data_IF_026562022044
#
_entry.id   IF_026562022044
#
_cell.length_a   1.000
_cell.length_b   1.000
_cell.length_c   1.000
_cell.angle_alpha   90.00
_cell.angle_beta   90.00
_cell.angle_gamma   90.00
#
_symmetry.space_group_name_H-M   'P 1'
#
loop_
_entity.id
_entity.type
_entity.pdbx_description
1 polymer ?
#
# COMPACT_ATOMS: atom_id res chain seq x y z
N UNK A 1 -1.69 -11.57 29.28
CA UNK A 1 -1.10 -10.72 29.60
C UNK A 1 -1.50 -9.35 29.56
N UNK A 2 -2.26 -8.85 29.84
CA UNK A 2 -3.11 -7.35 29.42
C UNK A 2 -2.12 -6.47 29.39
N UNK A 3 -1.24 -5.36 28.54
CA UNK A 3 -0.37 -4.86 28.46
C UNK A 3 -1.17 -3.26 28.61
N UNK A 4 -0.62 -2.04 29.58
CA UNK A 4 -1.64 -1.48 29.80
C UNK A 4 -0.45 -0.21 29.55
N UNK A 5 -0.55 -0.18 28.17
CA UNK A 5 0.19 1.04 27.54
C UNK A 5 -1.28 1.73 26.80
N UNK A 6 -1.43 2.85 27.91
CA UNK A 6 -2.99 4.01 27.50
C UNK A 6 -2.23 4.77 26.76
N UNK A 7 -2.63 4.83 25.37
CA UNK A 7 -2.78 6.02 24.25
C UNK A 7 -3.13 7.31 25.00
N UNK A 8 -2.45 8.47 24.61
CA UNK A 8 -2.47 9.61 25.40
C UNK A 8 -3.92 10.44 24.58
N UNK A 9 -3.83 10.00 23.00
CA UNK A 9 -5.13 10.47 22.87
C UNK A 9 -5.35 9.55 21.63
N UNK A 10 -6.62 8.89 21.36
CA UNK A 10 -6.89 7.82 20.09
C UNK A 10 -7.74 8.60 19.32
N UNK A 11 -7.87 8.81 18.15
CA UNK A 11 -8.66 9.11 16.78
C UNK A 11 -8.94 8.22 16.09
N UNK A 12 -10.11 7.54 15.72
CA UNK A 12 -10.73 6.40 14.98
C UNK A 12 -11.63 7.13 14.06
N UNK A 13 -10.84 7.12 12.92
CA UNK A 13 -11.33 7.22 11.38
C UNK A 13 -11.77 5.95 10.86
N UNK A 14 -13.49 5.71 10.53
CA UNK A 14 -13.95 4.93 9.69
C UNK A 14 -13.95 5.43 8.49
N UNK A 15 -13.07 4.63 7.50
CA UNK A 15 -12.93 4.88 6.34
C UNK A 15 -14.51 3.26 5.51
N UNK A 16 -14.86 4.50 4.56
CA UNK A 16 -15.61 3.69 3.48
C UNK A 16 -14.51 3.96 2.48
N UNK A 17 -13.88 3.35 2.46
CA UNK A 17 -12.92 2.33 0.57
C UNK A 17 -11.99 3.60 0.29
N UNK A 18 -10.96 2.89 -0.52
CA UNK A 18 -10.13 2.81 -1.87
C UNK A 18 -8.45 3.21 -1.31
N UNK A 19 -7.89 2.27 -1.38
CA UNK A 19 -7.02 1.79 -0.75
C UNK A 19 -5.40 2.96 -0.78
N UNK A 20 -4.27 2.90 0.05
CA UNK A 20 -3.27 3.59 -0.03
C UNK A 20 -2.05 4.26 -0.93
N UNK A 21 -2.35 3.88 -2.14
CA UNK A 21 -1.49 4.38 -3.16
C UNK A 21 -2.80 5.61 -3.57
N UNK A 22 -2.87 6.66 -3.28
CA UNK A 22 -3.43 7.86 -3.86
C UNK A 22 -3.13 7.73 -5.24
N UNK A 23 -4.14 7.56 -6.13
CA UNK A 23 -3.88 7.81 -8.08
C UNK A 23 -3.00 9.34 -8.31
N UNK A 24 -3.21 10.17 -7.16
CA UNK A 24 -2.46 11.17 -7.72
C UNK A 24 -0.81 11.23 -7.40
N UNK A 25 -0.49 10.10 -6.38
CA UNK A 25 0.86 9.69 -6.34
C UNK A 25 1.18 8.93 -7.21
N UNK A 26 0.52 8.16 -7.84
CA UNK A 26 1.23 6.96 -8.98
C UNK A 26 1.06 7.94 -10.17
N UNK A 27 0.34 8.55 -10.31
CA UNK A 27 0.52 9.62 -11.39
C UNK A 27 1.30 10.59 -11.45
N UNK A 28 2.35 11.35 -10.30
CA UNK A 28 3.37 11.83 -10.04
C UNK A 28 4.39 10.92 -10.11
N UNK A 29 4.70 10.07 -9.95
CA UNK A 29 6.17 9.11 -9.97
C UNK A 29 6.08 8.79 -11.55
N UNK A 30 4.98 8.28 -12.07
CA UNK A 30 4.72 8.13 -13.98
C UNK A 30 5.69 8.99 -14.57
N UNK A 31 5.06 10.32 -14.21
CA UNK A 31 5.79 11.46 -14.75
C UNK A 31 7.13 11.63 -15.04
N UNK A 32 7.71 10.84 -13.81
CA UNK A 32 9.24 11.19 -14.20
C UNK A 32 9.96 9.90 -15.43
N UNK A 33 9.06 9.06 -15.73
CA UNK A 33 9.51 7.73 -16.52
C UNK A 33 9.35 8.03 -18.12
N UNK A 34 9.97 7.42 -19.11
CA UNK A 34 9.45 6.93 -20.14
C UNK A 34 8.62 6.79 -20.33
N UNK A 35 7.57 7.25 -21.41
CA UNK A 35 6.29 7.71 -22.01
C UNK A 35 6.01 6.84 -21.94
N UNK A 36 6.38 5.08 -22.96
CA UNK A 36 6.00 3.84 -22.86
C UNK A 36 6.25 2.91 -21.43
N UNK A 37 6.97 3.37 -20.61
CA UNK A 37 7.43 2.64 -19.65
C UNK A 37 6.03 3.21 -18.58
N UNK A 38 5.13 4.08 -18.83
CA UNK A 38 4.90 5.28 -18.23
C UNK A 38 3.58 4.63 -18.58
N UNK A 39 3.17 4.23 -19.64
CA UNK A 39 2.12 3.78 -20.29
C UNK A 39 1.83 2.04 -19.70
N UNK A 40 3.14 1.28 -19.83
CA UNK A 40 3.13 -0.24 -19.29
C UNK A 40 2.59 -0.22 -17.49
N UNK A 41 3.12 0.46 -16.94
CA UNK A 41 2.70 0.28 -15.41
C UNK A 41 1.15 1.12 -15.40
N UNK A 42 0.77 2.33 -16.25
CA UNK A 42 -0.40 2.52 -16.27
C UNK A 42 -1.59 1.01 -16.32
N UNK A 43 -1.33 0.17 -17.47
CA UNK A 43 -2.05 -0.75 -17.80
C UNK A 43 -2.14 -2.37 -17.00
N UNK A 44 -0.69 -1.87 -16.53
CA UNK A 44 -0.46 -3.00 -15.07
C UNK A 44 -1.17 -3.15 -14.20
N UNK A 45 -1.14 -1.87 -14.09
CA UNK A 45 -1.92 -1.22 -12.23
C UNK A 45 -3.51 -1.68 -12.39
N UNK A 46 -3.80 -1.43 -13.40
CA UNK A 46 -5.81 -1.31 -13.81
C UNK A 46 -5.74 -3.06 -14.36
N UNK A 47 -5.15 -3.72 -14.73
CA UNK A 47 -4.76 -5.40 -14.71
C UNK A 47 -3.76 -5.97 -15.29
N UNK A 48 -2.95 -6.22 -13.77
CA UNK A 48 -1.92 -7.24 -14.02
C UNK A 48 -1.89 -8.68 -14.31
N UNK A 49 -2.76 -8.86 -14.86
CA UNK A 49 -3.34 -10.37 -15.86
C UNK A 49 -3.50 -9.74 -17.20
N UNK A 50 -2.87 -8.59 -17.53
CA UNK A 50 -2.90 -8.60 -19.09
C UNK A 50 -1.84 -9.28 -19.99
N UNK A 51 -2.24 -9.49 -20.94
CA UNK A 51 -1.07 -10.61 -21.83
C UNK A 51 -0.35 -9.89 -22.55
N UNK A 52 0.75 -10.36 -22.56
CA UNK A 52 1.83 -9.25 -23.52
C UNK A 52 0.93 -8.79 -24.78
N UNK A 53 0.28 -9.55 -25.51
CA UNK A 53 -0.05 -9.17 -26.97
C UNK A 53 -0.77 -8.00 -26.74
N UNK A 54 -1.81 -8.33 -25.53
CA UNK A 54 -3.03 -7.31 -26.15
C UNK A 54 -2.15 -6.22 -24.83
N UNK A 55 -1.28 -5.79 -24.13
CA UNK A 55 -0.27 -4.84 -23.45
C UNK A 55 0.44 -4.54 -24.52
N UNK A 56 0.96 -4.95 -25.69
CA UNK A 56 1.87 -4.48 -26.86
C UNK A 56 0.49 -3.85 -27.76
N UNK A 57 -0.21 -4.47 -28.15
CA UNK A 57 -1.76 -3.70 -29.05
C UNK A 57 -2.00 -1.97 -28.62
N UNK A 58 -1.87 -2.22 -27.06
CA UNK A 58 -2.58 -1.29 -26.73
C UNK A 58 -1.40 -0.14 -26.27
N UNK A 59 -0.44 -0.10 -26.64
CA UNK A 59 0.75 1.16 -26.61
C UNK A 59 1.36 0.97 -27.91
N UNK A 60 1.04 0.01 -28.63
CA UNK A 60 1.98 0.39 -29.98
C UNK A 60 2.84 -0.33 -30.28
N UNK A 61 3.24 -1.31 -29.42
CA UNK A 61 4.69 -1.93 -30.01
C UNK A 61 4.62 -3.27 -30.43
N UNK A 62 5.65 -3.75 -30.62
CA UNK A 62 5.70 -5.11 -31.25
C UNK A 62 5.87 -5.84 -29.83
N UNK A 63 5.82 -7.49 -29.84
CA UNK A 63 5.16 -8.07 -28.22
C UNK A 63 6.75 -8.55 -27.87
N UNK A 64 7.64 -8.54 -28.54
CA UNK A 64 9.06 -8.77 -28.00
C UNK A 64 9.93 -7.22 -27.48
N UNK A 65 9.29 -6.37 -28.32
CA UNK A 65 10.22 -4.87 -27.38
C UNK A 65 8.98 -4.30 -26.10
N UNK A 66 7.79 -5.15 -26.35
CA UNK A 66 6.47 -4.80 -24.99
C UNK A 66 7.35 -5.74 -23.69
N UNK A 67 8.01 -7.35 -23.81
CA UNK A 67 8.16 -8.05 -23.05
C UNK A 67 9.48 -7.46 -22.80
N UNK A 68 10.40 -7.12 -23.26
CA UNK A 68 11.50 -6.43 -22.68
C UNK A 68 11.68 -5.29 -22.13
N UNK A 69 10.52 -5.03 -22.44
CA UNK A 69 10.13 -3.24 -21.11
C UNK A 69 10.27 -4.02 -20.03
N UNK A 70 9.11 -4.52 -19.72
CA UNK A 70 8.17 -5.30 -18.71
C UNK A 70 9.47 -6.33 -17.95
N UNK A 71 10.42 -6.37 -18.50
CA UNK A 71 11.56 -7.13 -18.02
C UNK A 71 12.91 -6.63 -17.07
N UNK A 72 12.75 -5.41 -18.02
CA UNK A 72 13.69 -3.83 -17.37
C UNK A 72 13.20 -3.75 -16.53
N UNK A 73 11.84 -2.47 -16.53
CA UNK A 73 10.90 -2.79 -15.30
C UNK A 73 11.24 -2.98 -13.90
N UNK A 74 11.27 -4.81 -14.08
CA UNK A 74 10.89 -5.95 -12.99
C UNK A 74 12.25 -5.99 -12.28
N UNK A 75 13.25 -5.57 -13.47
CA UNK A 75 14.88 -5.81 -13.57
C UNK A 75 15.64 -4.55 -12.31
N UNK A 76 14.93 -3.65 -12.97
CA UNK A 76 15.14 -2.00 -11.91
C UNK A 76 14.15 -2.04 -11.06
N UNK A 77 13.55 -3.26 -10.46
CA UNK A 77 12.55 -2.87 -8.99
C UNK A 77 11.83 -2.04 -9.27
N UNK A 78 11.76 -1.54 -10.03
CA UNK A 78 10.35 -0.49 -10.19
C UNK A 78 9.02 -1.54 -10.01
N UNK A 79 8.65 -2.24 -10.86
CA UNK A 79 7.87 -3.65 -10.64
C UNK A 79 8.48 -4.16 -9.44
N UNK A 80 8.08 -4.06 -8.47
CA UNK A 80 8.20 -4.72 -7.60
C UNK A 80 7.95 -6.09 -7.05
N UNK A 81 6.46 -6.26 -7.44
CA UNK A 81 5.33 -7.22 -6.66
C UNK A 81 4.20 -7.18 -7.84
N UNK A 82 3.73 -8.31 -7.96
CA UNK A 82 2.29 -8.23 -8.76
C UNK A 82 1.34 -8.56 -7.83
N UNK A 83 0.20 -8.28 -7.53
CA UNK A 83 -0.94 -8.45 -6.55
C UNK A 83 -2.25 -8.39 -6.41
N UNK A 84 -3.32 -9.14 -6.06
CA UNK A 84 -4.39 -9.27 -5.82
C UNK A 84 -5.34 -7.97 -5.01
N UNK A 85 -6.47 -7.72 -5.62
CA UNK A 85 -7.30 -6.47 -4.68
C UNK A 85 -8.23 -8.10 -4.42
N UNK A 86 -8.74 -7.79 -3.10
CA UNK A 86 -9.59 -8.69 -2.36
C UNK A 86 -10.63 -7.71 -1.82
N UNK A 87 -12.13 -7.99 -2.56
CA UNK A 87 -13.00 -7.26 -1.53
C UNK A 87 -13.43 -8.28 -0.45
N UNK A 88 -13.08 -7.32 0.39
CA UNK A 88 -13.01 -7.53 1.76
C UNK A 88 -14.52 -7.44 2.26
N UNK A 89 -15.35 -6.72 2.10
CA UNK A 89 -17.11 -6.92 2.13
C UNK A 89 -17.56 -8.22 2.07
N UNK A 90 -17.26 -8.69 0.66
CA UNK A 90 -17.61 -9.39 0.43
C UNK A 90 -17.24 -11.20 0.45
N UNK A 91 -15.93 -10.82 1.84
CA UNK A 91 -15.47 -12.19 2.30
C UNK A 91 -15.89 -11.98 3.94
N UNK A 92 -16.98 -11.23 4.22
CA UNK A 92 -17.38 -10.99 5.94
C UNK A 92 -16.48 -10.07 6.58
N UNK A 93 -15.60 -9.33 5.58
CA UNK A 93 -14.54 -8.12 6.66
C UNK A 93 -15.11 -6.76 5.81
N UNK A 94 -16.06 -6.55 6.43
CA UNK A 94 -16.59 -5.31 6.04
C UNK A 94 -16.03 -3.90 7.07
N UNK A 95 -15.29 -4.08 7.70
CA UNK A 95 -14.68 -3.10 8.50
C UNK A 95 -13.53 -2.85 8.37
N UNK A 96 -12.93 -1.54 8.04
CA UNK A 96 -11.35 -1.14 8.36
C UNK A 96 -11.40 0.52 8.62
N UNK A 97 -10.75 0.01 10.33
CA UNK A 97 -10.68 1.22 10.90
C UNK A 97 -9.04 1.55 10.95
N UNK A 98 -8.92 2.80 10.20
CA UNK A 98 -7.71 3.90 10.88
C UNK A 98 -7.73 4.42 12.10
N UNK A 99 -6.79 4.35 12.50
CA UNK A 99 -6.43 4.47 14.36
C UNK A 99 -5.58 5.26 14.25
N UNK A 100 -5.38 6.95 14.80
CA UNK A 100 -4.34 7.19 15.36
C UNK A 100 -4.22 6.95 16.73
N UNK A 101 -3.06 7.65 17.04
CA UNK A 101 -2.77 7.52 18.36
C UNK A 101 -1.36 7.87 19.03
N UNK A 102 -1.28 8.38 19.91
CA UNK A 102 -0.02 9.10 20.84
C UNK A 102 0.42 8.16 21.65
N UNK A 103 1.77 8.01 21.78
CA UNK A 103 1.98 7.32 23.40
C UNK A 103 2.29 8.50 23.94
N UNK A 104 2.11 7.75 25.73
CA UNK A 104 2.67 9.40 26.43
C UNK A 104 4.13 9.05 26.55
N UNK A 105 4.46 8.22 26.67
CA UNK A 105 6.41 8.28 26.21
C UNK A 105 6.60 7.91 24.94
N UNK A 106 7.56 8.48 24.52
CA UNK A 106 8.37 8.16 23.22
C UNK A 106 9.20 7.95 23.34
N UNK A 107 10.22 6.79 24.32
CA UNK A 107 11.26 6.32 24.34
C UNK A 107 11.03 5.34 23.58
N UNK A 108 12.49 5.24 22.65
CA UNK A 108 12.28 4.08 21.45
C UNK A 108 12.27 3.09 22.06
N UNK A 109 12.18 2.42 23.26
CA UNK A 109 12.08 0.91 23.42
C UNK A 109 10.57 0.78 23.62
N UNK A 110 9.82 1.73 24.35
CA UNK A 110 8.36 1.68 24.23
C UNK A 110 7.77 1.58 22.83
N UNK A 111 8.42 2.03 22.04
CA UNK A 111 7.23 2.66 21.18
C UNK A 111 7.92 1.00 19.92
N UNK A 112 8.99 0.34 20.25
CA UNK A 112 9.53 -0.73 19.94
C UNK A 112 8.66 -1.74 20.35
N UNK A 113 8.62 -1.67 21.90
CA UNK A 113 7.40 -2.77 22.27
C UNK A 113 5.92 -2.60 22.56
N UNK A 114 5.25 -1.69 21.75
CA UNK A 114 4.60 -1.26 21.75
C UNK A 114 4.28 -1.79 19.99
N UNK A 115 4.88 -1.08 18.80
CA UNK A 115 4.81 -2.07 17.61
C UNK A 115 5.10 -3.45 17.71
N UNK A 116 5.64 -3.82 18.48
CA UNK A 116 5.91 -5.83 18.40
C UNK A 116 4.41 -6.43 19.09
N UNK A 117 3.84 -5.76 20.29
CA UNK A 117 2.47 -6.07 20.49
C UNK A 117 1.27 -5.58 19.84
N UNK A 118 1.76 -4.69 18.83
CA UNK A 118 0.10 -4.80 17.60
C UNK A 118 0.73 -5.32 16.47
N UNK A 119 1.82 -6.05 16.09
CA UNK A 119 2.15 -6.63 15.10
C UNK A 119 1.52 -8.78 15.75
N UNK A 120 1.63 -9.03 16.60
CA UNK A 120 1.12 -10.34 17.15
C UNK A 120 -0.75 -10.05 16.96
N UNK A 121 -1.14 -9.42 17.00
CA UNK A 121 -2.91 -9.12 16.48
C UNK A 121 -3.34 -9.12 15.26
N UNK A 122 -3.83 -10.10 15.02
CA UNK A 122 -4.52 -10.54 13.90
C UNK A 122 -5.68 -9.46 13.65
N UNK A 123 -6.31 -8.50 13.88
CA UNK A 123 -6.97 -7.37 13.35
C UNK A 123 -6.26 -6.59 13.07
N UNK A 124 -4.88 -6.34 13.34
CA UNK A 124 -3.72 -5.48 13.33
C UNK A 124 -3.69 -5.56 11.50
N UNK A 125 -3.74 -5.09 10.27
CA UNK A 125 -3.00 -5.41 9.04
C UNK A 125 -1.92 -4.14 8.90
N UNK A 126 -1.67 -3.27 9.48
CA UNK A 126 -0.06 -2.12 9.58
C UNK A 126 -0.19 -1.54 10.52
N UNK A 127 0.99 -1.45 11.17
CA UNK A 127 1.12 -0.13 12.13
C UNK A 127 2.21 0.52 11.70
N UNK A 128 1.78 1.67 11.45
CA UNK A 128 3.58 3.07 10.59
C UNK A 128 3.67 3.86 11.98
N UNK A 129 4.65 4.31 12.05
CA UNK A 129 5.14 5.99 12.76
C UNK A 129 5.05 6.54 11.66
N UNK A 130 4.22 7.78 11.81
CA UNK A 130 3.84 9.09 10.67
C UNK A 130 4.63 10.52 11.55
N UNK A 131 5.27 10.99 10.12
CA UNK A 131 6.17 12.22 10.87
C UNK A 131 5.00 13.39 10.72
N UNK A 132 4.44 14.15 11.63
CA UNK A 132 2.87 15.08 11.52
C UNK A 132 2.43 15.33 13.06
N UNK A 133 1.23 16.13 13.15
CA UNK A 133 0.67 16.29 14.19
C UNK A 133 0.30 15.51 15.14
N UNK A 134 0.44 13.87 14.59
CA UNK A 134 -0.36 12.69 15.07
C UNK A 134 1.06 11.69 14.97
N UNK A 135 2.01 10.64 15.81
CA UNK A 135 3.14 10.49 15.41
C UNK A 135 2.27 8.91 15.41
N UNK A 136 1.24 7.96 14.84
CA UNK A 136 1.74 6.92 14.30
C UNK A 136 0.36 6.57 13.71
N UNK A 137 0.09 5.63 12.85
CA UNK A 137 -1.01 5.76 12.35
C UNK A 137 -0.91 3.97 12.23
N UNK A 138 -2.41 3.45 12.49
CA UNK A 138 -2.96 1.80 12.56
C UNK A 138 -4.12 1.59 11.42
N UNK A 139 -3.57 0.73 10.90
CA UNK A 139 -4.79 0.09 10.12
C UNK A 139 -5.42 -1.02 10.67
N UNK A 140 -6.94 -1.07 10.86
CA UNK A 140 -7.32 -2.81 11.67
C UNK A 140 -8.35 -3.05 10.50
N UNK A 141 -8.66 -4.32 10.64
CA UNK A 141 -9.78 -5.13 10.33
C UNK A 141 -11.38 -4.96 11.14
#
# INVERSE_FOLDING_TARGET
MRFKIIPQKVNVYMKYTKYFLDKNLINRIIRCMDKVDAQILRLLIADSHITNSKLAKQIGLSESATLERVKRLEAAKIIRRYTIEVDLAKIGRSLEVFITFTLKNQHVEEIDSFMQAMQDLDEVLSCAQVLGLYSNLLTTN
#
